data_IF_677003862300
#
_entry.id   IF_677003862300
#
_cell.length_a   1.000
_cell.length_b   1.000
_cell.length_c   1.000
_cell.angle_alpha   90.00
_cell.angle_beta   90.00
_cell.angle_gamma   90.00
#
_symmetry.space_group_name_H-M   'P 1'
#
loop_
_entity.id
_entity.type
_entity.pdbx_description
1 polymer ?
#
# COMPACT_ATOMS: atom_id res chain seq x y z
N UNK A 1 -33.43 -51.66 41.43
CA UNK A 1 -33.32 -50.31 40.76
C UNK A 1 -32.47 -49.64 40.79
N UNK A 2 -32.13 -49.43 39.25
CA UNK A 2 -30.65 -48.99 39.16
C UNK A 2 -30.68 -47.05 38.33
N UNK A 3 -29.97 -46.35 38.90
CA UNK A 3 -30.03 -45.20 38.63
C UNK A 3 -29.02 -44.81 37.76
N UNK A 4 -29.43 -44.45 36.21
CA UNK A 4 -29.08 -43.76 35.34
C UNK A 4 -28.54 -42.48 35.34
N UNK A 5 -26.80 -42.32 35.75
CA UNK A 5 -26.53 -41.08 35.72
C UNK A 5 -26.09 -40.41 34.39
N UNK A 6 -26.82 -39.60 34.00
CA UNK A 6 -27.24 -38.65 32.90
C UNK A 6 -25.53 -37.61 32.73
N UNK A 7 -24.77 -37.82 32.29
CA UNK A 7 -23.25 -37.27 32.10
C UNK A 7 -23.92 -36.01 30.86
N UNK A 8 -24.33 -34.54 31.65
CA UNK A 8 -24.13 -33.56 30.62
C UNK A 8 -22.60 -32.97 29.79
N UNK A 9 -22.53 -33.33 28.71
CA UNK A 9 -20.94 -32.67 27.96
C UNK A 9 -21.51 -31.80 27.92
N UNK A 10 -20.85 -30.33 28.46
CA UNK A 10 -20.85 -29.27 27.93
C UNK A 10 -20.01 -28.79 27.37
N UNK A 11 -20.45 -28.29 25.73
CA UNK A 11 -19.43 -28.10 24.82
C UNK A 11 -19.15 -26.48 24.54
N UNK A 12 -18.21 -26.30 25.47
CA UNK A 12 -18.07 -24.82 25.62
C UNK A 12 -17.11 -24.97 24.14
N UNK A 13 -17.84 -23.54 23.14
CA UNK A 13 -17.73 -23.55 22.04
C UNK A 13 -16.86 -22.03 22.38
N UNK A 14 -15.69 -22.17 22.11
CA UNK A 14 -14.60 -20.59 22.13
C UNK A 14 -15.12 -19.94 21.23
N UNK A 15 -15.83 -19.41 20.82
CA UNK A 15 -15.61 -18.29 19.73
C UNK A 15 -14.61 -17.24 19.93
N UNK A 16 -13.35 -17.35 19.08
CA UNK A 16 -12.66 -16.71 18.82
C UNK A 16 -13.14 -15.82 17.82
N UNK A 17 -13.48 -14.61 18.64
CA UNK A 17 -13.94 -13.06 17.21
C UNK A 17 -12.39 -12.71 16.37
N UNK A 18 -12.73 -13.08 15.46
CA UNK A 18 -11.46 -12.76 14.37
C UNK A 18 -11.73 -11.31 14.58
N UNK A 19 -10.30 -10.67 15.01
CA UNK A 19 -10.79 -8.75 15.38
C UNK A 19 -10.14 -8.61 13.73
N UNK A 20 -11.42 -7.83 13.10
CA UNK A 20 -10.98 -7.34 11.43
C UNK A 20 -9.95 -6.69 11.57
N UNK A 21 -8.94 -6.78 10.41
CA UNK A 21 -7.76 -6.22 10.17
C UNK A 21 -7.90 -4.65 9.65
N UNK A 22 -7.70 -3.73 10.16
CA UNK A 22 -7.72 -2.24 9.69
C UNK A 22 -6.73 -1.76 9.20
N UNK A 23 -7.18 -1.48 7.88
CA UNK A 23 -6.37 -0.95 6.77
C UNK A 23 -6.55 0.99 7.12
N UNK A 24 -5.70 1.72 7.13
CA UNK A 24 -5.45 3.02 6.95
C UNK A 24 -4.98 3.63 6.30
N UNK A 25 -5.33 3.78 5.42
CA UNK A 25 -4.82 4.91 4.54
C UNK A 25 -4.44 6.49 4.91
N UNK A 26 -3.17 6.91 4.33
CA UNK A 26 -3.02 8.26 4.62
C UNK A 26 -3.35 9.66 3.97
N UNK A 27 -4.38 10.68 4.33
CA UNK A 27 -4.68 11.44 3.82
C UNK A 27 -4.13 12.85 4.53
N UNK A 28 -2.81 13.11 4.72
CA UNK A 28 -2.17 14.17 5.40
C UNK A 28 -1.06 13.97 5.18
N UNK A 29 -0.18 13.29 4.13
CA UNK A 29 0.67 13.63 3.31
C UNK A 29 0.25 13.78 2.03
N UNK A 30 -0.54 13.52 1.22
CA UNK A 30 -1.07 13.89 0.08
C UNK A 30 -2.86 13.54 0.49
N UNK A 31 -2.86 15.36 0.13
CA UNK A 31 -4.24 15.71 0.61
C UNK A 31 -4.75 16.95 -0.90
N UNK A 32 -4.61 16.28 -1.87
CA UNK A 32 -4.57 17.26 -3.15
C UNK A 32 -6.30 17.47 -3.51
N UNK A 33 -6.32 18.55 -3.65
CA UNK A 33 -7.97 19.52 -3.96
C UNK A 33 -7.78 20.10 -5.41
N UNK A 34 -9.03 19.82 -5.65
CA UNK A 34 -9.40 20.30 -7.38
C UNK A 34 -10.76 21.39 -6.97
N UNK A 35 -11.29 22.07 -7.77
CA UNK A 35 -11.90 23.02 -7.95
C UNK A 35 -13.02 22.55 -8.86
N UNK A 36 -14.40 22.13 -8.37
CA UNK A 36 -15.08 21.23 -9.00
C UNK A 36 -15.79 22.51 -9.91
N UNK A 37 -16.54 22.30 -11.57
CA UNK A 37 -17.41 22.82 -11.92
C UNK A 37 -18.51 24.07 -11.20
N UNK A 38 -18.41 23.52 -10.24
CA UNK A 38 -19.57 24.18 -9.32
C UNK A 38 -19.11 25.74 -8.42
N UNK A 39 -17.77 25.30 -8.61
CA UNK A 39 -17.16 26.08 -7.60
C UNK A 39 -16.35 25.64 -6.25
N UNK A 40 -17.21 24.81 -6.13
CA UNK A 40 -17.00 23.89 -4.56
C UNK A 40 -15.01 23.24 -4.60
N UNK A 41 -14.22 23.22 -3.69
CA UNK A 41 -13.03 22.65 -3.23
C UNK A 41 -13.47 21.27 -2.81
N UNK A 42 -12.91 20.08 -3.44
CA UNK A 42 -13.03 18.87 -2.94
C UNK A 42 -11.56 18.61 -3.08
N UNK A 43 -11.36 17.33 -2.29
CA UNK A 43 -10.02 16.65 -2.28
C UNK A 43 -10.24 15.45 -3.56
N UNK A 44 -9.44 15.10 -4.10
CA UNK A 44 -9.23 13.91 -5.33
C UNK A 44 -7.80 12.99 -5.00
N UNK A 45 -7.34 12.24 -5.74
CA UNK A 45 -6.70 11.13 -5.79
C UNK A 45 -6.94 10.22 -4.91
N UNK A 46 -6.50 8.85 -5.01
CA UNK A 46 -6.14 8.17 -3.89
C UNK A 46 -6.78 7.64 -2.90
N UNK A 47 -8.01 8.38 -2.77
CA UNK A 47 -9.26 7.93 -1.81
C UNK A 47 -9.91 6.68 -2.19
N UNK A 48 -10.25 6.09 -0.81
CA UNK A 48 -11.25 4.48 -0.72
C UNK A 48 -12.62 5.04 -1.12
N UNK A 49 -13.44 6.00 -1.04
CA UNK A 49 -14.48 6.30 -1.66
C UNK A 49 -14.62 6.72 -3.13
N UNK A 50 -13.45 7.13 -3.75
CA UNK A 50 -13.04 7.99 -4.89
C UNK A 50 -13.50 6.86 -6.36
N UNK A 51 -14.21 7.05 -6.94
CA UNK A 51 -14.58 5.53 -8.21
C UNK A 51 -13.97 5.80 -9.29
N UNK A 52 -13.17 7.39 -9.09
CA UNK A 52 -12.98 7.98 -10.26
C UNK A 52 -11.37 7.04 -11.27
N UNK A 53 -10.93 7.69 -12.30
CA UNK A 53 -9.44 6.60 -12.85
C UNK A 53 -8.38 6.65 -11.59
N UNK A 54 -8.70 7.58 -11.01
CA UNK A 54 -6.51 7.83 -10.05
C UNK A 54 -7.61 7.53 -8.71
N UNK A 55 -9.01 7.37 -8.25
CA UNK A 55 -9.11 6.73 -6.91
C UNK A 55 -8.79 5.64 -6.35
N UNK A 56 -8.82 4.89 -4.93
CA UNK A 56 -8.64 3.56 -4.35
C UNK A 56 -9.69 2.91 -3.92
N UNK A 57 -10.81 3.23 -4.64
CA UNK A 57 -11.81 2.35 -4.37
C UNK A 57 -12.10 0.96 -4.79
N UNK A 58 -11.66 0.87 -5.42
CA UNK A 58 -11.21 -0.85 -5.96
C UNK A 58 -10.18 -1.45 -5.18
N UNK A 59 -9.11 -0.86 -4.87
CA UNK A 59 -8.42 -1.73 -3.75
C UNK A 59 -8.92 -1.38 -2.23
N UNK A 60 -10.07 -0.55 -1.98
CA UNK A 60 -10.94 -1.13 -0.97
C UNK A 60 -11.17 -1.89 -0.82
N UNK A 61 -11.59 -2.42 -1.49
CA UNK A 61 -13.10 -3.22 -1.75
C UNK A 61 -12.11 -4.73 -2.08
N UNK A 62 -11.02 -4.52 -2.91
CA UNK A 62 -9.95 -5.90 -2.12
C UNK A 62 -9.80 -6.41 -0.96
N UNK A 63 -8.85 -5.19 -0.42
CA UNK A 63 -8.98 -5.46 0.87
C UNK A 63 -10.49 -5.82 2.51
N UNK A 64 -11.42 -5.39 1.70
CA UNK A 64 -13.10 -5.83 2.38
C UNK A 64 -13.28 -7.00 1.63
N UNK A 65 -12.75 -7.56 0.72
CA UNK A 65 -13.09 -9.05 0.07
C UNK A 65 -12.21 -9.64 1.28
N UNK A 66 -11.03 -9.73 1.31
CA UNK A 66 -9.72 -10.54 2.48
C UNK A 66 -10.22 -9.88 3.57
N UNK A 67 -11.83 -9.72 4.09
CA UNK A 67 -11.89 -9.50 5.58
C UNK A 67 -10.90 -8.04 6.93
N UNK A 68 -10.67 -7.30 6.02
CA UNK A 68 -10.16 -6.10 6.41
C UNK A 68 -11.38 -4.71 6.65
N UNK A 69 -11.27 -3.83 7.38
CA UNK A 69 -11.99 -2.59 7.25
C UNK A 69 -10.87 -1.71 7.20
N UNK A 70 -11.14 -0.29 6.08
CA UNK A 70 -10.98 0.84 5.60
C UNK A 70 -11.13 1.80 6.50
N UNK A 71 -9.99 2.57 7.16
CA UNK A 71 -9.45 3.74 7.59
C UNK A 71 -9.04 5.09 7.03
N UNK A 72 -9.13 6.17 7.52
CA UNK A 72 -8.07 7.38 6.76
C UNK A 72 -7.77 7.83 7.60
N UNK A 73 -6.19 8.47 7.65
CA UNK A 73 -5.76 9.51 8.67
C UNK A 73 -5.32 10.58 7.66
N UNK A 74 -6.40 11.64 8.52
CA UNK A 74 -6.20 13.02 7.52
C UNK A 74 -4.93 14.26 8.66
N UNK A 75 -4.84 13.55 9.79
CA UNK A 75 -3.70 14.26 10.46
C UNK A 75 -2.26 13.44 10.43
N UNK A 76 -1.02 14.35 11.30
CA UNK A 76 -0.14 13.48 11.34
C UNK A 76 -0.34 12.32 11.69
N UNK A 77 0.81 11.40 11.70
CA UNK A 77 0.91 10.21 11.99
C UNK A 77 1.59 10.12 13.51
N UNK A 78 1.06 9.49 14.43
CA UNK A 78 1.81 9.32 15.93
C UNK A 78 1.11 7.77 16.57
N UNK A 79 2.25 7.23 17.04
CA UNK A 79 1.62 5.81 17.60
C UNK A 79 0.46 5.71 18.39
N UNK A 80 -0.18 6.98 18.61
CA UNK A 80 -1.53 6.70 19.32
C UNK A 80 -2.64 6.88 18.56
N UNK A 81 -2.54 7.48 17.78
CA UNK A 81 -3.44 7.64 16.42
C UNK A 81 -3.16 6.35 15.19
N UNK A 82 -1.80 5.92 15.10
CA UNK A 82 -1.83 4.30 14.65
C UNK A 82 -2.11 3.43 15.10
N UNK A 83 -2.83 3.36 16.39
CA UNK A 83 -2.26 2.40 16.86
C UNK A 83 -3.49 1.22 16.65
N UNK A 84 -4.59 1.48 16.27
CA UNK A 84 -6.00 0.72 15.92
C UNK A 84 -5.44 0.17 14.39
N UNK A 85 -5.08 0.78 13.59
CA UNK A 85 -4.67 0.46 12.47
C UNK A 85 -3.13 -0.79 12.54
N UNK A 86 -3.57 -1.76 11.46
CA UNK A 86 -2.74 -3.06 10.92
C UNK A 86 -2.30 -2.58 9.70
N UNK A 87 -2.47 -1.90 9.24
CA UNK A 87 -1.81 -1.52 7.80
C UNK A 87 -1.85 -0.29 7.59
N UNK A 88 -0.75 0.47 7.26
CA UNK A 88 -0.84 2.31 7.06
C UNK A 88 -0.20 2.13 5.59
N UNK A 89 -1.32 2.87 4.92
CA UNK A 89 -0.65 3.21 2.94
C UNK A 89 0.17 4.93 3.13
N UNK A 90 0.84 4.90 2.62
CA UNK A 90 1.34 6.24 2.33
C UNK A 90 1.62 6.15 0.94
N UNK A 91 0.63 6.58 0.49
CA UNK A 91 0.75 7.23 -1.17
C UNK A 91 0.87 8.34 -1.74
N UNK A 92 2.05 8.72 -2.53
CA UNK A 92 2.25 10.01 -3.45
C UNK A 92 2.79 11.29 -2.38
N UNK A 93 3.30 11.26 -1.94
CA UNK A 93 3.27 12.43 -0.63
C UNK A 93 3.28 13.82 -1.56
N UNK A 94 2.50 14.91 -1.48
CA UNK A 94 2.58 16.13 -2.48
C UNK A 94 3.30 16.55 -2.55
N UNK A 95 3.88 17.31 -3.51
CA UNK A 95 4.71 18.31 -4.41
C UNK A 95 3.99 19.68 -4.00
N UNK A 96 4.85 20.64 -4.04
CA UNK A 96 4.22 22.37 -4.40
C UNK A 96 4.04 22.40 -5.64
N UNK A 97 3.94 21.55 -6.27
CA UNK A 97 3.23 21.58 -7.69
C UNK A 97 1.51 21.20 -7.38
N UNK A 98 1.23 20.34 -7.02
CA UNK A 98 -0.07 19.18 -6.54
C UNK A 98 -0.68 20.34 -5.28
N UNK A 99 0.06 20.93 -4.03
CA UNK A 99 -0.54 21.12 -2.81
C UNK A 99 0.25 22.60 -2.87
N UNK A 100 -0.14 23.75 -2.67
CA UNK A 100 0.32 25.15 -2.32
C UNK A 100 1.17 24.91 -0.74
N UNK A 101 0.96 23.71 0.15
CA UNK A 101 1.41 24.32 1.23
C UNK A 101 1.20 22.21 1.53
N UNK A 102 2.27 21.58 1.41
CA UNK A 102 2.20 20.31 0.86
C UNK A 102 2.57 19.94 2.83
N UNK A 103 2.02 18.43 3.22
CA UNK A 103 2.51 18.21 4.34
C UNK A 103 3.71 17.52 4.14
N UNK A 104 5.03 17.55 4.85
CA UNK A 104 6.52 17.24 4.47
C UNK A 104 6.38 15.84 5.79
N UNK A 105 7.09 14.97 5.21
CA UNK A 105 7.16 13.81 6.44
C UNK A 105 8.06 14.45 6.91
N UNK A 106 8.05 14.80 8.27
CA UNK A 106 9.26 15.48 8.97
C UNK A 106 9.55 14.45 9.83
N UNK A 107 10.82 14.59 11.05
CA UNK A 107 11.64 13.81 11.60
C UNK A 107 10.84 13.28 12.89
N UNK A 108 9.67 14.24 13.51
CA UNK A 108 8.97 13.74 14.28
C UNK A 108 7.56 12.30 14.03
N UNK A 109 7.53 12.74 12.42
CA UNK A 109 6.54 11.39 11.73
C UNK A 109 7.39 10.96 11.37
N UNK A 110 8.67 10.50 10.78
CA UNK A 110 9.03 9.12 10.78
C UNK A 110 9.88 8.14 12.05
N UNK A 111 9.67 9.03 12.84
CA UNK A 111 10.09 8.55 14.21
C UNK A 111 8.95 7.66 15.05
N UNK A 112 7.78 8.63 14.62
CA UNK A 112 6.38 7.72 14.72
C UNK A 112 5.98 6.54 14.24
N UNK A 113 5.74 6.84 13.24
CA UNK A 113 5.61 5.27 12.05
C UNK A 113 6.54 4.74 12.07
N UNK A 114 8.52 4.60 12.15
CA UNK A 114 9.36 3.36 12.67
C UNK A 114 9.28 2.65 14.00
N UNK A 115 8.66 3.78 15.19
CA UNK A 115 8.10 2.91 16.28
C UNK A 115 6.77 2.35 16.34
N UNK A 116 5.97 2.49 15.04
CA UNK A 116 4.77 1.94 14.80
C UNK A 116 5.13 0.86 14.55
N UNK A 117 5.88 0.50 13.43
CA UNK A 117 6.33 -0.31 12.09
C UNK A 117 6.89 -1.60 13.50
N UNK A 118 7.74 -0.83 14.16
CA UNK A 118 8.62 -1.76 14.95
C UNK A 118 7.96 -2.63 15.87
N UNK A 119 6.87 -2.17 16.61
CA UNK A 119 5.98 -2.33 17.74
C UNK A 119 5.02 -3.86 16.47
N UNK A 120 5.03 -3.95 15.78
CA UNK A 120 3.99 -4.86 14.57
C UNK A 120 3.18 -4.30 13.76
N UNK A 121 3.62 -3.04 13.19
CA UNK A 121 2.46 -2.59 11.95
C UNK A 121 3.05 -2.81 10.91
N UNK A 122 2.59 -3.07 9.53
CA UNK A 122 2.69 -3.28 8.27
C UNK A 122 2.40 -1.73 7.36
N UNK A 123 3.57 -1.44 6.79
CA UNK A 123 3.62 -0.29 5.74
C UNK A 123 3.84 -0.25 4.19
N UNK A 124 2.73 0.04 4.12
CA UNK A 124 2.92 0.19 2.63
C UNK A 124 3.49 1.66 2.71
N UNK A 125 4.43 1.93 0.87
CA UNK A 125 4.95 3.31 0.76
C UNK A 125 4.81 3.10 -0.73
N UNK A 126 3.74 3.72 -1.87
CA UNK A 126 3.36 3.94 -2.80
C UNK A 126 4.46 4.86 -3.02
N UNK A 127 5.25 5.25 -4.01
CA UNK A 127 6.01 6.31 -4.70
C UNK A 127 5.27 6.68 -6.30
N UNK A 128 5.70 7.50 -6.69
CA UNK A 128 6.01 8.12 -7.97
C UNK A 128 7.12 8.10 -9.09
N UNK A 129 7.03 8.52 -10.08
CA UNK A 129 8.68 9.75 -10.24
C UNK A 129 8.11 11.06 -9.82
N UNK A 130 9.84 11.70 -9.99
CA UNK A 130 10.32 12.78 -8.95
C UNK A 130 9.33 14.10 -9.54
N UNK A 131 8.64 13.78 -10.46
CA UNK A 131 7.66 14.59 -11.14
C UNK A 131 6.58 15.10 -10.13
N UNK A 132 6.04 14.13 -9.83
CA UNK A 132 4.51 13.92 -9.24
C UNK A 132 4.77 13.57 -8.09
N UNK A 133 5.63 12.80 -7.31
CA UNK A 133 5.70 12.88 -5.94
C UNK A 133 7.03 13.65 -5.12
N UNK A 134 7.39 14.05 -3.98
CA UNK A 134 7.89 14.65 -2.74
C UNK A 134 9.31 13.68 -2.12
N UNK A 135 9.81 13.57 -3.44
CA UNK A 135 10.79 12.16 -2.86
C UNK A 135 11.54 12.60 -1.67
N UNK A 136 12.25 13.64 -1.42
CA UNK A 136 12.97 14.14 -0.59
C UNK A 136 12.75 13.79 0.83
N UNK A 137 11.87 14.04 1.09
CA UNK A 137 11.10 13.83 3.06
C UNK A 137 10.91 12.66 2.82
N UNK A 138 10.33 11.72 1.34
CA UNK A 138 9.87 10.66 1.90
C UNK A 138 10.40 9.49 1.83
N UNK A 139 11.96 9.61 1.10
CA UNK A 139 12.87 8.76 1.42
C UNK A 139 13.71 9.16 2.88
N UNK A 140 13.35 10.10 3.46
CA UNK A 140 13.90 10.38 4.92
C UNK A 140 13.41 9.04 5.66
N UNK A 141 12.19 9.38 5.36
CA UNK A 141 11.31 7.82 6.46
C UNK A 141 11.50 6.21 5.38
N UNK A 142 11.87 6.23 3.94
CA UNK A 142 12.52 4.68 3.45
C UNK A 142 13.65 4.76 4.13
N UNK A 143 14.47 5.43 4.12
CA UNK A 143 15.94 5.43 4.73
C UNK A 143 15.77 4.49 6.04
N UNK A 144 15.01 4.31 6.30
CA UNK A 144 15.11 3.68 8.23
C UNK A 144 14.97 2.50 8.40
N UNK A 145 14.24 2.32 7.29
CA UNK A 145 13.77 0.60 6.45
C UNK A 145 15.10 0.26 5.56
N UNK A 146 15.98 0.78 5.01
CA UNK A 146 16.86 0.41 4.15
C UNK A 146 16.54 0.52 2.87
N UNK A 147 16.04 1.39 2.39
CA UNK A 147 15.18 1.93 0.82
C UNK A 147 15.34 3.20 0.70
N UNK A 148 15.46 3.54 -0.38
CA UNK A 148 15.91 4.73 -0.98
C UNK A 148 14.89 4.60 -2.85
N UNK A 149 13.90 5.72 -2.50
CA UNK A 149 13.23 5.54 -4.29
C UNK A 149 14.27 6.63 -5.05
N UNK A 150 14.84 6.08 -6.19
CA UNK A 150 15.71 7.02 -7.12
C UNK A 150 14.96 7.67 -7.63
N UNK A 151 16.06 9.03 -8.11
CA UNK A 151 14.97 9.82 -9.04
C UNK A 151 15.45 9.42 -10.18
N UNK A 152 14.22 8.77 -10.85
CA UNK A 152 14.58 7.92 -12.00
C UNK A 152 13.26 7.48 -12.56
N UNK A 153 13.28 6.81 -13.91
CA UNK A 153 12.37 6.84 -14.22
C UNK A 153 12.14 5.25 -15.75
N UNK A 154 11.86 4.67 -15.02
CA UNK A 154 11.68 3.30 -14.76
C UNK A 154 10.22 2.97 -15.83
N UNK A 155 10.37 2.00 -17.01
CA UNK A 155 8.93 1.14 -17.58
C UNK A 155 8.24 2.81 -18.04
N UNK A 156 9.02 3.40 -18.76
CA UNK A 156 8.45 5.10 -19.25
C UNK A 156 7.28 4.58 -20.38
N UNK A 157 6.19 5.41 -20.37
CA UNK A 157 4.96 4.74 -20.91
C UNK A 157 4.41 5.98 -21.99
N UNK A 158 4.86 6.30 -23.37
CA UNK A 158 4.25 7.37 -23.96
C UNK A 158 2.81 7.58 -24.23
N UNK A 159 2.07 6.46 -24.52
CA UNK A 159 -0.05 6.49 -24.83
C UNK A 159 0.31 4.94 -24.26
N UNK A 160 -1.44 5.19 -24.70
CA UNK A 160 -1.96 3.29 -24.34
C UNK A 160 -1.83 2.47 -25.69
N UNK A 161 -0.82 2.69 -26.81
CA UNK A 161 -0.37 1.66 -27.79
C UNK A 161 0.88 1.04 -27.75
N UNK A 162 1.46 1.15 -26.52
CA UNK A 162 2.52 1.03 -25.61
C UNK A 162 2.63 0.63 -24.42
N UNK A 163 1.55 -0.02 -24.44
CA UNK A 163 1.68 -0.83 -22.67
C UNK A 163 2.58 -1.78 -22.23
N UNK A 164 3.07 -2.40 -23.48
CA UNK A 164 4.18 -3.64 -23.21
C UNK A 164 5.19 -3.22 -22.51
N UNK A 165 5.64 -1.44 -22.91
CA UNK A 165 6.73 -0.58 -22.59
C UNK A 165 6.38 -0.31 -20.12
N UNK A 166 5.32 -0.92 -20.35
CA UNK A 166 5.19 -0.85 -18.72
C UNK A 166 4.59 -2.26 -18.04
N UNK A 167 5.09 -3.37 -18.80
CA UNK A 167 4.47 -4.32 -18.52
C UNK A 167 5.61 -5.14 -17.79
N UNK A 168 5.61 -5.63 -16.60
CA UNK A 168 6.29 -6.93 -15.87
C UNK A 168 5.59 -8.03 -15.71
N UNK A 169 6.79 -9.10 -15.30
CA UNK A 169 6.56 -10.38 -14.97
C UNK A 169 7.05 -11.15 -14.09
N UNK A 170 6.13 -11.16 -13.46
CA UNK A 170 6.59 -11.45 -11.62
C UNK A 170 6.64 -12.78 -11.71
N UNK A 171 7.66 -13.56 -12.50
CA UNK A 171 8.04 -14.88 -12.52
C UNK A 171 8.68 -15.77 -11.57
N UNK A 172 7.74 -16.49 -10.78
CA UNK A 172 8.31 -17.16 -9.48
C UNK A 172 8.53 -16.12 -8.17
N UNK A 173 7.43 -15.03 -8.24
CA UNK A 173 7.97 -13.91 -7.18
C UNK A 173 7.15 -14.83 -6.37
N UNK A 174 7.40 -14.72 -4.97
CA UNK A 174 7.03 -14.96 -3.78
C UNK A 174 5.70 -13.79 -3.48
N UNK A 175 5.26 -13.19 -3.53
CA UNK A 175 4.23 -11.96 -3.43
C UNK A 175 3.09 -12.38 -4.25
N UNK A 176 3.40 -12.21 -5.96
CA UNK A 176 2.45 -11.89 -6.65
C UNK A 176 2.76 -13.12 -7.47
N UNK A 177 1.60 -14.43 -6.57
CA UNK A 177 1.79 -15.87 -6.92
C UNK A 177 0.99 -15.87 -7.91
N UNK A 178 -0.27 -15.37 -8.04
CA UNK A 178 -1.01 -15.79 -9.32
C UNK A 178 -0.92 -14.79 -10.62
N UNK A 179 -0.63 -13.62 -10.56
CA UNK A 179 -0.64 -12.83 -11.52
C UNK A 179 0.39 -13.23 -12.48
N UNK A 180 0.61 -12.88 -14.09
CA UNK A 180 1.41 -13.26 -14.52
C UNK A 180 2.29 -12.12 -15.81
N UNK A 181 1.60 -11.33 -15.39
CA UNK A 181 1.50 -9.94 -16.43
C UNK A 181 0.57 -8.89 -15.77
N UNK A 182 1.97 -8.04 -15.85
CA UNK A 182 1.02 -6.81 -14.88
C UNK A 182 1.84 -5.40 -15.25
N UNK A 183 1.08 -4.22 -15.21
CA UNK A 183 1.40 -2.79 -15.85
C UNK A 183 1.83 -2.42 -14.32
N UNK A 184 3.03 -1.59 -14.58
CA UNK A 184 3.59 -0.20 -13.79
C UNK A 184 4.51 0.46 -14.61
N UNK A 185 4.19 1.62 -14.87
CA UNK A 185 4.77 2.90 -15.71
C UNK A 185 5.15 3.88 -14.61
N UNK A 186 6.00 4.52 -15.70
CA UNK A 186 6.72 5.55 -15.12
C UNK A 186 7.41 5.85 -13.39
N UNK A 187 7.80 4.05 -13.23
CA UNK A 187 8.27 3.90 -11.81
C UNK A 187 9.54 4.49 -11.72
N UNK A 188 9.58 5.21 -10.20
CA UNK A 188 10.66 5.28 -10.09
C UNK A 188 11.44 4.01 -9.24
N UNK A 189 12.53 3.88 -9.22
CA UNK A 189 13.29 2.07 -9.16
C UNK A 189 13.61 2.15 -7.38
N UNK A 190 14.33 1.46 -7.27
CA UNK A 190 14.49 1.37 -5.44
C UNK A 190 15.93 0.66 -5.09
N UNK A 191 16.60 1.69 -4.75
CA UNK A 191 17.85 1.55 -3.86
C UNK A 191 17.22 0.29 -2.51
N UNK A 192 18.03 -0.70 -2.21
CA UNK A 192 18.17 -1.41 -1.28
C UNK A 192 19.50 -1.51 -0.40
N UNK A 193 19.24 -1.38 1.29
CA UNK A 193 20.26 -1.93 1.83
C UNK A 193 19.74 -2.99 3.12
N UNK A 194 21.03 -2.88 3.68
CA UNK A 194 20.74 -3.54 5.37
C UNK A 194 19.86 -4.86 4.99
N UNK A 195 18.80 -4.91 5.76
CA UNK A 195 17.34 -5.73 5.65
C UNK A 195 16.66 -5.70 4.68
N UNK A 196 16.22 -4.42 3.96
CA UNK A 196 15.47 -4.59 2.63
C UNK A 196 16.48 -5.31 1.04
N UNK A 197 15.06 -6.07 0.99
CA UNK A 197 15.20 -6.73 0.03
C UNK A 197 14.75 -6.47 -1.12
N UNK A 198 15.08 -6.81 -2.72
CA UNK A 198 14.24 -6.31 -3.79
C UNK A 198 13.41 -7.68 -4.10
N UNK A 199 12.11 -7.69 -4.09
CA UNK A 199 10.70 -8.15 -4.17
C UNK A 199 10.46 -8.54 -5.48
N UNK A 200 10.40 -7.28 -6.36
CA UNK A 200 9.94 -7.27 -8.21
C UNK A 200 10.93 -6.91 -8.60
N UNK A 201 11.76 -7.37 -9.60
CA UNK A 201 12.45 -6.44 -10.70
C UNK A 201 11.59 -6.19 -12.21
N UNK A 202 11.94 -4.99 -12.38
CA UNK A 202 11.26 -4.48 -13.84
C UNK A 202 12.24 -5.24 -15.13
N UNK A 203 12.40 -5.69 -16.54
CA UNK A 203 12.84 -5.76 -17.44
C UNK A 203 14.70 -5.38 -17.76
N UNK A 204 14.61 -4.26 -16.90
CA UNK A 204 16.04 -4.08 -17.00
C UNK A 204 16.57 -4.45 -15.54
N UNK A 205 16.09 -5.16 -14.39
CA UNK A 205 16.79 -5.45 -13.54
C UNK A 205 16.99 -4.42 -12.61
N UNK A 206 15.84 -3.20 -13.09
CA UNK A 206 15.94 -2.09 -11.43
C UNK A 206 14.77 -3.06 -10.67
N UNK A 207 15.28 -2.87 -9.25
CA UNK A 207 13.82 -2.87 -8.24
C UNK A 207 12.86 -2.27 -8.25
N UNK A 208 11.74 -2.66 -8.38
CA UNK A 208 10.55 -1.58 -8.36
C UNK A 208 9.37 -2.01 -7.38
N UNK A 209 9.87 -3.16 -6.72
CA UNK A 209 9.00 -3.77 -5.13
C UNK A 209 10.35 -3.75 -4.43
N UNK A 210 10.18 -3.63 -3.24
CA UNK A 210 11.27 -3.80 -2.43
C UNK A 210 10.55 -4.20 -0.68
N UNK A 211 10.99 -4.56 -0.29
CA UNK A 211 10.46 -5.22 1.13
C UNK A 211 11.57 -5.51 2.20
N UNK A 212 11.33 -5.22 3.58
CA UNK A 212 12.12 -5.14 4.52
C UNK A 212 11.16 -5.67 5.99
N UNK A 213 12.25 -6.27 7.06
CA UNK A 213 11.83 -6.45 7.83
C UNK A 213 11.88 -5.03 9.20
N UNK A 214 11.29 -4.59 10.17
CA UNK A 214 11.95 -4.03 10.78
C UNK A 214 10.71 -4.12 12.11
N UNK A 215 11.92 -4.48 13.59
CA UNK A 215 11.82 -5.46 14.47
C UNK A 215 10.46 -6.30 14.50
N UNK A 216 9.32 -6.16 14.78
CA UNK A 216 7.72 -7.04 14.68
C UNK A 216 7.50 -7.11 13.16
N UNK A 217 7.54 -5.81 12.60
CA UNK A 217 6.41 -4.84 11.55
C UNK A 217 7.14 -5.36 10.37
N UNK A 218 6.52 -4.97 9.02
CA UNK A 218 7.14 -5.11 7.82
C UNK A 218 6.50 -3.98 6.88
N UNK A 219 7.28 -3.50 6.10
CA UNK A 219 7.50 -2.75 5.09
C UNK A 219 7.75 -3.31 3.58
N UNK A 220 6.55 -2.22 2.49
CA UNK A 220 6.85 -2.52 1.54
C UNK A 220 7.00 -1.43 1.01
N UNK A 221 7.59 -0.94 -0.24
CA UNK A 221 8.03 0.19 -0.89
C UNK A 221 7.68 -0.16 -2.38
N UNK A 222 6.93 0.73 -3.29
CA UNK A 222 6.82 -0.02 -4.41
C UNK A 222 7.52 1.40 -5.24
N UNK A 223 7.09 1.84 -6.72
CA UNK A 223 7.77 3.03 -6.73
C UNK A 223 6.78 3.61 -7.76
N UNK A 224 5.52 2.78 -7.80
CA UNK A 224 4.70 3.40 -8.47
C UNK A 224 2.99 3.17 -7.80
N UNK A 225 2.24 4.17 -7.92
CA UNK A 225 0.87 3.73 -7.16
C UNK A 225 -0.30 2.79 -7.99
N UNK A 226 0.73 1.92 -8.77
CA UNK A 226 0.07 1.17 -9.72
C UNK A 226 -1.69 0.78 -9.37
N UNK A 227 -2.13 0.63 -8.12
CA UNK A 227 -3.41 0.13 -7.56
C UNK A 227 -4.67 1.05 -8.18
N UNK A 228 -3.87 2.11 -8.88
CA UNK A 228 -5.76 2.70 -8.74
C UNK A 228 -6.68 2.60 -9.58
N UNK A 229 -7.68 3.02 -9.55
CA UNK A 229 -8.76 2.49 -10.40
C UNK A 229 -8.81 2.01 -11.74
N UNK A 230 -7.71 3.35 -12.36
CA UNK A 230 -7.74 2.90 -13.81
C UNK A 230 -7.43 1.59 -14.47
N UNK A 231 -6.40 1.22 -13.58
CA UNK A 231 -5.43 0.28 -13.82
C UNK A 231 -5.88 -0.93 -13.16
N UNK A 232 -7.17 -1.34 -12.37
CA UNK A 232 -7.79 -2.05 -12.11
C UNK A 232 -9.18 -2.56 -12.64
N UNK A 233 -9.68 -1.70 -13.31
CA UNK A 233 -11.25 -1.67 -13.60
C UNK A 233 -11.02 -1.81 -15.60
N UNK A 234 -10.15 -1.97 -16.02
CA UNK A 234 -10.15 -2.90 -17.25
C UNK A 234 -10.04 -2.14 -18.36
N UNK A 235 -9.01 -1.01 -18.10
CA UNK A 235 -8.59 0.04 -19.34
C UNK A 235 -7.33 -0.43 -19.73
N UNK A 236 -6.47 -2.06 -18.97
CA UNK A 236 -5.61 -2.57 -19.94
C UNK A 236 -5.84 -3.54 -20.99
N UNK A 237 -5.17 -3.88 -21.66
CA UNK A 237 -5.46 -4.49 -22.56
C UNK A 237 -5.64 -6.27 -21.49
N UNK A 238 -6.63 -7.20 -22.18
CA UNK A 238 -7.54 -8.40 -21.19
C UNK A 238 -5.97 -9.74 -21.37
N UNK A 239 -4.98 -9.56 -21.22
CA UNK A 239 -3.62 -9.90 -20.97
C UNK A 239 -3.29 -9.75 -19.80
N UNK A 240 -3.20 -8.24 -19.33
CA UNK A 240 -2.83 -7.88 -17.86
C UNK A 240 -3.49 -8.31 -16.79
N UNK A 241 -3.01 -8.75 -15.36
CA UNK A 241 -3.60 -9.01 -14.26
C UNK A 241 -3.45 -8.34 -13.35
N UNK A 242 -3.33 -7.25 -13.24
CA UNK A 242 -3.46 -6.43 -12.35
C UNK A 242 -4.31 -6.42 -11.36
N UNK A 243 -5.42 -6.54 -11.42
CA UNK A 243 -6.66 -6.97 -10.60
C UNK A 243 -6.30 -8.09 -9.19
N UNK A 244 -5.66 -9.13 -10.28
CA UNK A 244 -4.85 -10.26 -9.30
C UNK A 244 -4.15 -10.22 -8.37
N UNK A 245 -2.00 -9.19 -9.12
CA UNK A 245 -1.48 -8.68 -8.60
C UNK A 245 -1.85 -8.13 -7.32
N UNK A 246 -3.24 -6.98 -7.36
CA UNK A 246 -3.39 -6.35 -6.23
C UNK A 246 -3.74 -7.23 -4.84
N UNK A 247 -5.15 -7.89 -5.44
CA UNK A 247 -5.33 -8.96 -4.61
C UNK A 247 -4.45 -9.57 -3.61
N UNK A 248 -3.51 -10.37 -4.31
CA UNK A 248 -2.02 -11.01 -4.16
C UNK A 248 -0.85 -10.23 -2.89
N UNK A 249 -0.89 -9.32 -3.49
CA UNK A 249 -0.22 -7.93 -2.66
C UNK A 249 -1.48 -7.63 -1.22
N UNK A 250 -2.65 -7.72 -1.40
CA UNK A 250 -3.26 -7.86 -0.51
C UNK A 250 -3.19 -8.87 0.89
N UNK A 251 -3.45 -9.97 0.42
CA UNK A 251 -3.46 -10.90 1.20
C UNK A 251 -1.63 -11.08 1.84
N UNK A 252 -0.53 -10.48 0.89
CA UNK A 252 0.26 -10.70 1.69
C UNK A 252 0.85 -9.68 2.71
N UNK A 253 0.27 -8.39 2.94
CA UNK A 253 0.30 -7.62 3.41
C UNK A 253 -0.62 -8.16 4.67
N UNK A 254 -1.89 -8.43 4.79
CA UNK A 254 -2.78 -9.25 5.67
C UNK A 254 -1.78 -10.45 6.25
N UNK A 255 -1.08 -10.90 5.62
CA UNK A 255 0.00 -12.37 6.01
C UNK A 255 0.85 -11.82 7.02
N UNK A 256 1.85 -10.51 6.47
CA UNK A 256 2.42 -9.76 7.56
C UNK A 256 1.88 -9.46 8.88
N UNK A 257 0.68 -9.07 9.15
CA UNK A 257 0.06 -8.88 10.33
C UNK A 257 0.78 -9.38 11.66
N UNK A 258 1.47 -8.90 12.48
CA UNK A 258 1.66 -9.92 13.43
C UNK A 258 0.36 -10.84 14.38
N UNK A 259 0.20 -12.17 14.88
CA UNK A 259 -0.92 -12.69 15.33
C UNK A 259 -0.52 -11.90 17.10
N UNK A 260 -1.62 -11.48 16.98
CA UNK A 260 -1.62 -10.53 18.65
C UNK A 260 -1.95 -11.85 19.33
N UNK A 261 -1.01 -11.58 20.47
CA UNK A 261 -1.16 -12.89 21.96
C UNK A 261 -2.16 -12.25 22.75
#
# INVERSE_FOLDING_TARGET
MKALSLISLIVITCFNTAHAQIVTLDYYFNHEVHKTSSGKIERYHYMWDDSANTGFSKLGKIFQKNGAQLDTLGIAPTINNLKKSDIYIIVDPDTKKESPHPNYIEQKDISEIAKWVHSGGVLLMLANDSANVELPHFNNLAAVFGMHFNDDLQNHVIDDRHFEDGAVYPVNNPILITARKIFLKDVCSISTQNNAVSALKNKNSATIIAIAKYGKGTVMAVGDPWVYNEYLNGRLPSDYENDKAADDVVKWLISNIPVKK
#
